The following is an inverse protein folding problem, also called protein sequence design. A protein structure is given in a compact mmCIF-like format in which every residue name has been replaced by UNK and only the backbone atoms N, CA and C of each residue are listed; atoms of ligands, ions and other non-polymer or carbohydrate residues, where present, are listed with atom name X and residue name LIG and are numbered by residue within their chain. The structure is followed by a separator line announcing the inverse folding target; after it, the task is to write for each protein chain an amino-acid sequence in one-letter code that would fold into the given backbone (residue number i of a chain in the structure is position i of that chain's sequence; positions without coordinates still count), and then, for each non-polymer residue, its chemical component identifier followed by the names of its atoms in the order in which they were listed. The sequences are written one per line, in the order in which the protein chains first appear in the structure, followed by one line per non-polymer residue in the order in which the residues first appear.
data_IF_752597888687
#
_entry.id   IF_752597888687
#
_cell.length_a   1.000
_cell.length_b   1.000
_cell.length_c   1.000
_cell.angle_alpha   90.00
_cell.angle_beta   90.00
_cell.angle_gamma   90.00
#
_symmetry.space_group_name_H-M   'P 1'
#
loop_
_entity.id
_entity.type
_entity.pdbx_description
1 polymer ?
#
# COMPACT_ATOMS: atom_id res chain seq x y z
N UNK A 1 5.35 -12.88 -35.47
CA UNK A 1 4.86 -14.51 -34.74
C UNK A 1 5.64 -13.89 -33.18
N UNK A 2 4.50 -13.55 -32.14
CA UNK A 2 5.08 -13.37 -30.50
C UNK A 2 4.82 -14.45 -29.95
N UNK A 3 5.89 -15.38 -29.72
CA UNK A 3 6.45 -16.25 -29.20
C UNK A 3 6.49 -15.90 -27.81
N UNK A 4 5.15 -16.72 -26.83
CA UNK A 4 5.33 -16.52 -25.48
C UNK A 4 5.32 -17.61 -25.08
N UNK A 5 6.90 -17.92 -24.13
CA UNK A 5 7.25 -19.35 -23.35
C UNK A 5 7.36 -18.65 -22.21
N UNK A 6 6.77 -19.84 -21.30
CA UNK A 6 6.20 -20.06 -20.28
C UNK A 6 7.41 -21.07 -19.05
N UNK A 7 8.62 -20.40 -18.71
CA UNK A 7 9.29 -21.74 -17.95
C UNK A 7 8.78 -21.91 -16.70
N UNK A 8 8.49 -23.01 -15.78
CA UNK A 8 8.74 -23.46 -14.52
C UNK A 8 9.80 -23.97 -13.72
N UNK A 9 10.72 -22.78 -12.81
CA UNK A 9 11.96 -23.66 -12.32
C UNK A 9 11.50 -23.28 -11.00
N UNK A 10 12.02 -23.73 -9.63
CA UNK A 10 12.22 -23.54 -8.78
C UNK A 10 11.29 -22.37 -7.94
N UNK A 11 10.02 -23.09 -8.20
CA UNK A 11 8.68 -22.14 -8.28
C UNK A 11 8.46 -20.58 -8.57
N UNK A 12 9.62 -20.29 -9.46
CA UNK A 12 9.19 -19.03 -10.49
C UNK A 12 9.01 -19.36 -11.80
N UNK A 13 7.99 -18.90 -11.89
CA UNK A 13 7.25 -18.63 -13.83
C UNK A 13 8.36 -17.81 -14.56
N UNK A 14 8.80 -17.52 -15.20
CA UNK A 14 9.18 -17.12 -16.16
C UNK A 14 8.43 -17.17 -17.66
N UNK A 15 8.12 -15.53 -17.71
CA UNK A 15 7.65 -15.57 -19.11
C UNK A 15 8.47 -14.94 -19.91
N UNK A 16 9.02 -15.42 -21.09
CA UNK A 16 9.59 -14.49 -21.94
C UNK A 16 9.12 -14.86 -23.17
N UNK A 17 8.67 -13.09 -23.48
CA UNK A 17 8.16 -12.63 -24.85
C UNK A 17 9.06 -12.50 -25.72
N UNK A 18 9.13 -13.14 -26.79
CA UNK A 18 10.20 -13.44 -27.66
C UNK A 18 9.50 -12.37 -29.07
N UNK A 19 9.68 -11.68 -29.92
CA UNK A 19 9.90 -11.24 -31.28
C UNK A 19 10.88 -11.87 -31.86
N UNK A 20 11.06 -11.94 -33.13
CA UNK A 20 12.59 -12.02 -34.51
C UNK A 20 13.10 -11.52 -34.25
N UNK A 21 13.48 -10.10 -33.45
CA UNK A 21 14.52 -9.84 -33.14
C UNK A 21 14.81 -9.42 -31.32
N UNK A 22 14.08 -9.65 -30.52
CA UNK A 22 13.91 -9.25 -28.89
C UNK A 22 13.46 -10.65 -27.95
N UNK A 23 14.44 -10.87 -27.44
CA UNK A 23 13.36 -11.50 -26.16
C UNK A 23 13.81 -10.15 -24.85
N UNK A 24 12.41 -10.31 -24.35
CA UNK A 24 12.08 -9.73 -22.87
C UNK A 24 12.11 -10.89 -22.03
N UNK A 25 13.25 -10.87 -20.97
CA UNK A 25 12.68 -11.73 -20.12
C UNK A 25 11.96 -10.66 -19.06
N UNK A 26 10.88 -11.06 -18.03
CA UNK A 26 9.58 -11.22 -17.57
C UNK A 26 10.39 -12.02 -16.32
N UNK A 27 10.79 -11.54 -15.55
CA UNK A 27 11.29 -12.26 -13.91
C UNK A 27 9.91 -12.22 -13.27
N UNK A 28 9.20 -12.85 -13.02
CA UNK A 28 7.77 -13.26 -12.40
C UNK A 28 7.44 -12.75 -10.93
N UNK A 29 9.11 -12.69 -10.54
CA UNK A 29 8.89 -12.66 -9.10
C UNK A 29 8.78 -11.22 -8.76
N UNK A 30 7.93 -11.23 -8.46
CA UNK A 30 7.05 -10.21 -7.44
C UNK A 30 6.67 -10.41 -5.95
N UNK A 31 7.33 -9.72 -5.88
CA UNK A 31 7.34 -9.32 -4.02
C UNK A 31 6.21 -9.44 -3.02
N UNK A 32 6.09 -10.21 -2.30
CA UNK A 32 5.31 -10.75 -1.61
C UNK A 32 4.90 -9.35 -0.51
N UNK A 33 5.43 -8.62 -0.17
CA UNK A 33 5.51 -7.81 0.74
C UNK A 33 6.50 -6.38 0.69
N UNK A 34 6.36 -5.00 0.85
CA UNK A 34 7.04 -4.08 0.46
C UNK A 34 6.88 -3.17 1.40
N UNK A 35 7.77 -2.81 2.91
CA UNK A 35 7.95 -2.00 3.75
C UNK A 35 8.41 -0.85 3.12
N UNK A 36 7.83 0.20 3.59
CA UNK A 36 8.08 1.86 3.43
C UNK A 36 8.19 3.31 4.68
N UNK A 37 8.95 3.56 4.76
CA UNK A 37 8.72 4.30 5.71
C UNK A 37 9.75 4.35 7.05
N UNK A 38 9.54 4.65 8.12
CA UNK A 38 10.18 4.15 9.37
C UNK A 38 9.55 3.44 10.16
N UNK A 39 8.37 2.76 10.38
CA UNK A 39 8.03 1.60 10.83
C UNK A 39 8.78 0.32 10.12
N UNK A 40 9.43 0.27 9.17
CA UNK A 40 10.20 -0.68 8.71
C UNK A 40 11.26 -0.98 10.17
N UNK A 41 11.59 -0.64 11.13
CA UNK A 41 12.66 -0.52 12.23
C UNK A 41 11.79 -1.89 12.95
N UNK A 42 10.42 -1.82 13.34
CA UNK A 42 9.35 -2.63 14.14
C UNK A 42 9.06 -3.56 13.86
N UNK A 43 9.32 -3.85 12.34
CA UNK A 43 8.95 -5.40 11.97
C UNK A 43 10.28 -5.36 10.59
N UNK A 44 10.99 -6.91 10.63
CA UNK A 44 11.47 -6.74 9.93
C UNK A 44 11.58 -8.58 9.80
N UNK A 45 11.03 -9.64 9.33
CA UNK A 45 10.74 -10.77 8.67
C UNK A 45 11.98 -11.56 8.76
N UNK A 46 11.90 -12.61 8.78
CA UNK A 46 13.29 -13.61 8.36
C UNK A 46 13.68 -14.06 6.87
N UNK A 47 12.83 -13.11 6.31
CA UNK A 47 12.95 -13.85 4.75
C UNK A 47 13.11 -12.08 3.55
N UNK A 48 13.96 -12.59 2.73
CA UNK A 48 14.29 -11.52 1.45
C UNK A 48 12.93 -10.45 1.12
N UNK A 49 12.56 -10.23 2.00
CA UNK A 49 11.47 -9.25 1.78
C UNK A 49 12.02 -7.57 1.68
N UNK A 50 11.92 -6.64 0.42
CA UNK A 50 12.14 -5.57 -0.26
C UNK A 50 11.83 -4.51 1.14
N UNK A 51 12.34 -3.63 1.54
CA UNK A 51 12.70 -2.65 2.28
C UNK A 51 12.89 -1.62 2.07
N UNK A 52 12.44 -0.44 2.58
CA UNK A 52 12.73 1.42 1.81
C UNK A 52 13.07 1.73 3.00
N UNK A 53 13.88 2.65 2.99
CA UNK A 53 13.98 3.57 4.36
C UNK A 53 14.87 4.64 3.99
N UNK A 54 14.92 6.00 4.76
CA UNK A 54 15.96 6.75 4.86
C UNK A 54 16.96 6.50 6.08
N UNK A 55 18.39 6.82 5.79
CA UNK A 55 19.19 6.82 6.96
C UNK A 55 20.37 8.05 6.69
N UNK A 56 21.31 8.25 7.60
CA UNK A 56 21.91 8.82 7.97
C UNK A 56 23.50 7.61 8.01
N UNK A 57 24.62 8.72 7.74
CA UNK A 57 25.83 7.48 7.28
C UNK A 57 26.23 7.31 8.96
N UNK A 58 25.21 7.56 10.04
CA UNK A 58 25.14 7.25 11.42
C UNK A 58 24.17 6.15 11.90
N UNK A 59 23.54 5.62 11.14
CA UNK A 59 22.35 4.21 11.10
C UNK A 59 23.01 3.18 11.70
N UNK A 60 22.80 2.16 12.55
CA UNK A 60 22.99 1.32 12.92
C UNK A 60 21.89 0.50 11.73
N UNK A 61 22.27 -0.86 11.11
CA UNK A 61 21.36 -1.01 10.00
C UNK A 61 21.22 -2.65 10.49
N UNK A 62 22.51 -3.15 10.32
CA UNK A 62 21.79 -4.44 11.02
C UNK A 62 21.19 -5.47 11.41
N UNK A 63 20.27 -4.72 11.73
CA UNK A 63 19.01 -5.25 12.08
C UNK A 63 17.95 -5.71 10.29
N UNK A 64 18.20 -5.37 9.35
CA UNK A 64 17.93 -5.70 8.18
C UNK A 64 18.96 -7.05 7.55
N UNK A 65 20.06 -7.37 7.79
CA UNK A 65 20.91 -8.39 8.10
C UNK A 65 19.80 -9.14 6.92
N UNK A 66 19.86 -9.81 5.96
CA UNK A 66 19.48 -10.77 5.35
C UNK A 66 18.46 -10.26 4.13
N UNK A 67 17.96 -9.28 4.79
CA UNK A 67 16.74 -8.03 3.60
C UNK A 67 17.36 -7.43 2.48
N UNK A 68 16.59 -7.58 1.54
CA UNK A 68 16.79 -6.75 0.81
C UNK A 68 16.43 -5.02 0.99
N UNK A 69 17.31 -4.32 1.47
CA UNK A 69 17.54 -2.79 2.00
C UNK A 69 17.50 -1.74 1.30
N UNK A 70 17.29 -1.01 0.73
CA UNK A 70 16.85 -0.23 -0.36
C UNK A 70 17.15 1.33 0.52
N UNK A 71 18.57 2.00 0.71
CA UNK A 71 18.67 3.46 1.60
C UNK A 71 18.68 4.74 1.13
N UNK A 72 17.94 5.37 0.62
CA UNK A 72 18.00 6.90 0.48
C UNK A 72 18.56 7.23 1.43
N UNK A 73 19.60 7.74 0.60
CA UNK A 73 20.65 8.18 1.90
C UNK A 73 20.29 9.97 2.11
N UNK A 74 20.58 10.23 3.36
CA UNK A 74 19.83 11.72 4.03
C UNK A 74 21.81 12.21 4.85
N UNK A 75 21.27 13.71 4.93
CA UNK A 75 22.49 14.22 6.33
C UNK A 75 22.58 13.15 7.92
N UNK A 76 21.12 12.33 8.20
CA UNK A 76 20.67 12.31 9.75
C UNK A 76 20.18 11.60 9.35
N UNK A 77 19.83 10.28 10.16
CA UNK A 77 18.66 9.53 10.77
C UNK A 77 17.28 10.28 11.65
N UNK A 78 16.03 9.75 10.69
CA UNK A 78 15.01 9.97 11.65
C UNK A 78 15.26 9.28 13.46
N UNK A 79 15.29 10.37 14.26
CA UNK A 79 15.36 10.08 15.52
C UNK A 79 14.54 10.65 16.71
N UNK A 80 13.69 9.96 17.37
CA UNK A 80 12.72 9.99 18.31
C UNK A 80 13.15 9.42 20.24
N UNK A 81 12.74 10.05 21.06
CA UNK A 81 12.99 9.59 22.19
C UNK A 81 11.46 9.93 22.57
N UNK A 82 11.31 8.49 23.67
CA UNK A 82 10.38 8.51 24.59
C UNK A 82 10.35 8.71 26.07
N UNK A 83 9.77 9.68 26.35
CA UNK A 83 9.93 9.85 28.12
C UNK A 83 8.52 9.03 28.27
N UNK A 84 8.43 8.46 29.35
CA UNK A 84 7.63 7.87 30.21
C UNK A 84 7.84 8.52 31.31
N UNK A 85 6.23 9.36 31.90
CA UNK A 85 6.28 9.88 33.52
C UNK A 85 6.21 8.43 34.23
N UNK A 86 6.82 8.92 35.85
CA UNK A 86 6.82 7.37 36.35
C UNK A 86 5.13 7.57 37.10
N UNK A 87 4.37 8.48 36.91
CA UNK A 87 2.56 8.76 37.58
C UNK A 87 1.76 8.63 36.43
N UNK A 88 2.15 8.60 35.50
CA UNK A 88 1.17 8.31 33.88
C UNK A 88 1.89 7.20 33.16
N UNK A 89 0.52 6.99 32.40
CA UNK A 89 0.57 6.08 30.96
C UNK A 89 0.97 6.43 29.75
N UNK A 90 1.17 8.26 30.01
CA UNK A 90 1.18 9.32 29.31
C UNK A 90 3.03 9.22 28.34
N UNK A 91 3.04 8.70 27.75
CA UNK A 91 4.37 8.40 26.15
C UNK A 91 4.30 10.00 25.67
N UNK A 92 5.44 10.12 26.28
CA UNK A 92 5.83 11.87 25.03
C UNK A 92 6.62 11.14 24.58
N UNK A 93 6.59 11.52 22.77
CA UNK A 93 7.65 11.32 21.86
C UNK A 93 7.97 12.45 21.76
N UNK A 94 9.13 12.72 21.13
CA UNK A 94 10.33 14.47 20.52
C UNK A 94 11.17 13.59 19.52
N UNK A 95 10.68 14.00 18.22
CA UNK A 95 11.60 14.38 17.28
C UNK A 95 13.10 14.98 17.96
N UNK A 96 14.11 14.29 17.77
CA UNK A 96 15.47 14.64 17.87
C UNK A 96 16.71 14.98 16.88
N UNK A 97 15.94 13.86 15.57
CA UNK A 97 16.69 14.49 14.44
C UNK A 97 15.90 13.76 13.35
N UNK A 98 15.66 15.01 12.31
CA UNK A 98 14.51 14.97 10.83
C UNK A 98 15.76 14.51 9.51
N UNK A 99 15.65 13.55 9.07
CA UNK A 99 16.09 13.82 7.86
C UNK A 99 16.17 14.55 6.73
N UNK A 100 14.75 15.21 6.84
CA UNK A 100 14.33 16.11 5.85
C UNK A 100 14.12 15.33 4.36
N UNK A 101 13.80 14.37 4.00
CA UNK A 101 13.50 13.61 3.26
C UNK A 101 12.49 12.96 2.90
N UNK A 102 11.38 13.22 2.34
CA UNK A 102 10.11 12.82 1.63
C UNK A 102 10.30 11.65 0.77
N UNK A 103 9.96 10.39 1.59
CA UNK A 103 10.11 8.76 0.50
C UNK A 103 8.79 9.75 -0.41
N UNK A 104 8.92 8.98 -1.54
CA UNK A 104 8.02 8.38 -2.59
C UNK A 104 8.00 7.56 -3.79
N UNK A 105 6.65 7.07 -4.12
CA UNK A 105 7.16 5.90 -4.88
C UNK A 105 8.77 5.81 -5.99
N UNK A 106 8.81 7.23 -6.74
CA UNK A 106 10.77 7.70 -7.16
C UNK A 106 11.41 6.55 -6.46
N UNK A 107 11.49 6.72 -4.98
CA UNK A 107 12.56 6.15 -4.69
C UNK A 107 12.57 4.93 -4.09
N UNK A 108 11.51 4.00 -4.35
CA UNK A 108 11.59 2.50 -4.70
C UNK A 108 12.29 1.95 -5.86
N UNK A 109 12.86 0.81 -5.71
CA UNK A 109 13.27 0.29 -7.14
C UNK A 109 12.38 -0.26 -7.92
N UNK A 110 12.40 -0.52 -9.06
CA UNK A 110 11.47 -0.77 -10.18
C UNK A 110 10.31 -2.04 -9.77
N UNK A 111 11.61 -2.92 -9.32
CA UNK A 111 10.77 -4.22 -8.92
C UNK A 111 9.80 -4.47 -7.95
N UNK A 112 10.36 -3.99 -6.86
CA UNK A 112 9.53 -3.30 -5.46
C UNK A 112 8.40 -2.80 -5.61
N UNK A 113 8.18 -1.62 -6.39
CA UNK A 113 7.05 -0.95 -6.45
C UNK A 113 6.27 -2.05 -7.21
N UNK A 114 6.16 -3.41 -7.52
CA UNK A 114 5.18 -4.54 -7.59
C UNK A 114 4.86 -5.17 -6.68
N UNK A 115 5.71 -4.64 -5.70
CA UNK A 115 4.76 -5.86 -4.26
C UNK A 115 3.32 -6.18 -4.61
N UNK A 116 3.12 -7.04 -3.83
CA UNK A 116 1.73 -7.84 -3.93
C UNK A 116 0.77 -6.88 -2.79
N UNK A 117 1.85 -6.14 -1.60
CA UNK A 117 1.61 -5.75 0.07
C UNK A 117 1.73 -4.84 -0.22
N UNK A 118 1.97 -3.52 0.07
CA UNK A 118 3.07 -2.09 0.00
C UNK A 118 2.06 -1.66 1.78
N UNK A 119 3.22 -2.11 2.44
CA UNK A 119 2.96 -0.99 3.82
C UNK A 119 3.44 0.77 4.06
N UNK A 120 2.89 1.18 4.26
CA UNK A 120 3.61 2.64 4.27
C UNK A 120 2.77 3.14 5.95
N UNK A 121 4.77 2.92 6.20
CA UNK A 121 4.72 3.82 7.86
C UNK A 121 5.17 4.97 8.16
N UNK A 122 4.87 6.03 7.67
CA UNK A 122 5.23 7.28 8.11
C UNK A 122 5.23 7.63 10.23
N UNK A 123 6.16 8.21 10.40
CA UNK A 123 6.35 8.24 11.98
C UNK A 123 5.58 9.87 12.03
N UNK A 124 5.65 10.98 10.65
CA UNK A 124 5.30 12.21 10.80
C UNK A 124 5.40 12.55 9.36
N UNK A 125 3.81 13.76 9.02
CA UNK A 125 3.23 14.69 7.49
C UNK A 125 4.39 14.28 6.84
N UNK A 126 5.50 14.63 6.81
CA UNK A 126 6.45 14.69 5.71
C UNK A 126 7.66 13.64 5.29
N UNK A 127 7.34 12.65 5.98
CA UNK A 127 8.50 11.49 6.06
C UNK A 127 8.06 10.74 4.52
N UNK A 128 6.62 11.00 4.25
CA UNK A 128 6.51 10.06 3.05
C UNK A 128 5.27 10.70 2.10
N UNK A 129 5.28 10.58 1.23
CA UNK A 129 4.38 11.08 0.59
C UNK A 129 3.15 9.48 -0.11
N UNK A 130 2.45 9.58 0.23
CA UNK A 130 1.36 8.51 0.39
C UNK A 130 1.17 8.31 -1.32
N UNK A 131 0.39 9.36 -1.94
CA UNK A 131 -0.60 9.98 -2.74
C UNK A 131 0.81 9.12 -4.13
N UNK A 132 1.88 9.30 -3.64
CA UNK A 132 2.32 9.00 -5.14
C UNK A 132 2.32 7.46 -5.37
N UNK A 133 2.53 6.63 -4.22
CA UNK A 133 2.11 5.41 -4.15
C UNK A 133 0.82 4.95 -4.45
N UNK A 134 -0.02 5.62 -4.32
CA UNK A 134 -1.83 5.73 -4.21
C UNK A 134 -1.96 5.87 -6.11
N UNK A 135 -1.46 6.66 -6.76
CA UNK A 135 -1.17 7.69 -8.02
C UNK A 135 -1.50 6.51 -9.34
N UNK A 136 -2.16 6.69 -10.23
CA UNK A 136 -2.07 6.12 -11.19
C UNK A 136 -1.54 6.67 -12.58
N UNK A 137 -0.70 5.75 -13.00
CA UNK A 137 0.50 6.73 -14.00
C UNK A 137 -0.27 6.10 -15.38
N UNK A 138 -1.48 5.56 -15.48
CA UNK A 138 -1.81 4.69 -16.67
C UNK A 138 -2.03 3.27 -16.75
N UNK A 139 -2.56 2.81 -17.95
CA UNK A 139 -2.92 1.56 -18.06
C UNK A 139 -1.56 0.32 -18.07
N UNK A 140 -0.25 0.86 -18.36
CA UNK A 140 0.93 0.12 -18.47
C UNK A 140 1.01 -0.09 -17.10
N UNK A 141 0.97 0.88 -16.17
CA UNK A 141 1.79 1.15 -14.96
C UNK A 141 0.97 0.47 -14.18
N UNK A 142 -0.36 0.17 -14.31
CA UNK A 142 -1.47 -0.40 -13.90
C UNK A 142 -1.41 -2.18 -13.97
N UNK A 143 -1.27 -2.35 -15.32
CA UNK A 143 -0.91 -3.82 -15.37
C UNK A 143 0.74 -4.51 -15.22
N UNK A 144 1.50 -3.84 -15.16
CA UNK A 144 3.20 -3.85 -14.55
C UNK A 144 2.67 -4.37 -13.22
N UNK A 145 2.55 -3.12 -12.33
CA UNK A 145 2.16 -3.46 -10.94
C UNK A 145 1.01 -4.28 -10.23
N UNK A 146 -0.05 -4.83 -10.75
CA UNK A 146 -0.98 -5.68 -10.86
C UNK A 146 -1.67 -5.01 -9.16
N UNK A 147 -2.89 -5.82 -9.28
CA UNK A 147 -3.73 -5.40 -8.18
C UNK A 147 -2.39 -5.32 -6.35
N UNK A 148 -2.50 -4.87 -5.99
CA UNK A 148 -2.29 -4.19 -4.77
C UNK A 148 -2.81 -3.52 -3.50
N UNK A 149 -1.95 -4.40 -2.35
CA UNK A 149 -3.09 -3.96 -1.14
C UNK A 149 -1.94 -3.09 -0.52
N UNK A 150 -2.89 -1.98 -0.02
CA UNK A 150 -1.88 -0.70 0.50
C UNK A 150 -2.01 -0.48 1.57
N UNK A 151 -1.65 -0.96 2.53
CA UNK A 151 -2.11 -0.63 4.34
C UNK A 151 -1.25 0.58 4.46
N UNK A 152 -1.79 1.93 4.94
CA UNK A 152 -1.30 3.01 5.41
C UNK A 152 -1.96 2.93 6.66
N UNK A 153 -0.40 3.65 7.47
CA UNK A 153 -0.60 3.60 8.99
C UNK A 153 -0.37 5.17 9.02
N UNK A 154 -1.68 5.49 8.98
CA UNK A 154 -1.99 7.03 9.03
C UNK A 154 -1.58 7.84 10.36
N UNK A 155 -1.46 6.91 11.37
CA UNK A 155 -0.91 7.44 12.31
C UNK A 155 0.19 8.70 12.55
N UNK A 156 1.00 8.27 11.82
CA UNK A 156 1.51 9.32 11.19
C UNK A 156 1.91 10.30 10.73
N UNK A 157 0.48 10.21 9.99
CA UNK A 157 0.02 11.52 9.69
C UNK A 157 -0.60 12.58 10.40
N UNK A 158 -1.38 12.08 11.40
CA UNK A 158 -1.70 12.72 12.39
C UNK A 158 -1.36 13.26 13.70
N UNK A 159 0.14 13.29 13.20
CA UNK A 159 0.66 13.65 14.15
C UNK A 159 1.38 15.38 13.83
N UNK A 160 1.59 16.42 14.38
CA UNK A 160 2.91 17.42 14.15
C UNK A 160 3.56 17.56 15.20
N UNK A 161 4.50 18.43 14.73
CA UNK A 161 5.85 18.60 15.65
C UNK A 161 5.72 19.92 16.20
N UNK A 162 5.88 20.25 17.59
CA UNK A 162 6.01 21.28 17.90
C UNK A 162 7.12 21.97 18.14
N UNK A 163 7.56 23.04 18.48
CA UNK A 163 8.66 23.64 18.33
C UNK A 163 10.38 23.00 18.92
N UNK A 164 9.75 22.41 19.90
CA UNK A 164 10.85 21.62 20.50
C UNK A 164 10.71 20.20 20.28
N UNK A 165 10.27 19.90 18.86
CA UNK A 165 9.82 18.00 18.58
C UNK A 165 9.12 17.96 19.29
N UNK A 166 8.41 17.88 20.26
CA UNK A 166 6.87 17.40 20.66
C UNK A 166 6.46 16.92 19.75
N UNK A 167 5.64 15.45 19.75
CA UNK A 167 4.77 15.27 19.19
C UNK A 167 3.36 15.13 19.46
N UNK A 168 2.45 16.06 18.75
CA UNK A 168 1.26 16.10 18.86
C UNK A 168 0.58 15.57 18.13
N UNK A 169 -1.27 15.36 18.68
CA UNK A 169 -1.92 14.93 17.57
C UNK A 169 -2.52 16.00 17.08
N UNK A 170 -2.94 16.13 15.85
CA UNK A 170 -3.93 16.97 15.09
C UNK A 170 -5.71 16.45 15.74
N UNK A 171 -5.96 18.04 15.76
CA UNK A 171 -7.49 17.87 15.67
C UNK A 171 -8.47 17.40 14.92
N UNK A 172 -8.04 17.13 13.49
CA UNK A 172 -8.88 16.90 11.97
C UNK A 172 -7.68 16.29 11.20
N UNK A 173 -8.22 15.70 10.78
CA UNK A 173 -7.88 14.53 9.65
C UNK A 173 -6.74 15.45 8.76
N UNK A 174 -5.10 15.02 8.88
CA UNK A 174 -4.36 15.84 7.74
C UNK A 174 -4.61 15.94 6.62
N UNK A 175 -4.63 16.39 5.85
CA UNK A 175 -4.11 16.81 4.48
C UNK A 175 -3.73 15.39 3.60
N UNK A 176 -2.33 15.13 4.02
CA UNK A 176 -1.94 14.02 3.54
C UNK A 176 -2.75 12.58 3.49
N UNK A 177 -3.71 12.59 4.80
CA UNK A 177 -4.74 11.24 4.65
C UNK A 177 -5.83 11.80 3.57
N UNK A 178 -6.09 12.53 3.92
CA UNK A 178 -7.57 13.13 3.50
C UNK A 178 -7.09 12.98 1.91
N UNK A 179 -5.95 13.24 1.10
CA UNK A 179 -5.25 13.15 0.06
C UNK A 179 -5.09 11.52 0.02
N UNK A 180 -5.12 10.54 0.49
CA UNK A 180 -4.89 9.59 0.41
C UNK A 180 -6.33 8.29 -0.12
N UNK A 181 -7.14 9.07 0.66
CA UNK A 181 -8.82 8.62 0.78
C UNK A 181 -9.50 9.11 -0.30
N UNK A 182 -9.49 10.64 -0.59
CA UNK A 182 -9.47 11.16 -1.81
C UNK A 182 -9.62 10.40 -3.63
N UNK A 183 -8.07 10.10 -2.98
CA UNK A 183 -7.19 9.65 -4.71
C UNK A 183 -7.71 7.47 -3.95
N UNK A 184 -8.08 7.51 -3.16
CA UNK A 184 -8.59 5.94 -3.28
C UNK A 184 -10.11 6.28 -4.19
N UNK A 185 -11.22 7.36 -3.19
CA UNK A 185 -12.04 7.19 -3.71
C UNK A 185 -12.33 7.63 -5.35
N UNK A 186 -11.53 8.30 -5.65
CA UNK A 186 -11.71 9.09 -7.12
C UNK A 186 -11.49 7.98 -8.11
N UNK A 187 -10.36 7.16 -7.80
CA UNK A 187 -9.81 5.85 -8.37
C UNK A 187 -11.12 4.84 -8.48
N UNK A 188 -11.77 4.69 -7.44
CA UNK A 188 -12.89 4.03 -7.17
C UNK A 188 -14.13 4.14 -8.01
N UNK A 189 -14.49 5.62 -8.48
CA UNK A 189 -15.55 6.07 -8.89
C UNK A 189 -15.28 5.86 -10.42
N UNK A 190 -14.20 6.89 -11.00
CA UNK A 190 -13.86 6.19 -12.59
C UNK A 190 -13.78 4.65 -12.66
N UNK A 191 -13.89 3.82 -11.84
CA UNK A 191 -13.75 2.14 -12.36
C UNK A 191 -12.23 2.05 -12.60
N UNK A 192 -11.45 2.94 -12.32
CA UNK A 192 -10.18 2.56 -12.13
C UNK A 192 -9.96 2.23 -10.85
N UNK A 193 -10.61 1.88 -9.53
CA UNK A 193 -10.12 1.97 -8.25
C UNK A 193 -10.58 0.63 -8.07
N UNK A 194 -11.01 -0.48 -9.26
CA UNK A 194 -11.12 -1.83 -8.21
C UNK A 194 -9.41 -2.52 -7.79
N UNK A 195 -8.59 -1.66 -8.23
CA UNK A 195 -6.90 -2.05 -8.21
C UNK A 195 -6.36 -1.79 -7.10
N UNK A 196 -6.50 -0.82 -6.65
CA UNK A 196 -5.87 -0.37 -5.23
C UNK A 196 -7.18 -0.36 -4.21
N UNK A 197 -6.27 -0.80 -3.10
CA UNK A 197 -7.27 -1.53 -1.65
C UNK A 197 -6.28 -0.84 -0.82
N UNK A 198 -6.67 0.17 0.05
CA UNK A 198 -6.21 0.86 1.08
C UNK A 198 -6.96 0.72 2.12
N UNK A 199 -6.57 0.40 3.14
CA UNK A 199 -6.37 -0.02 4.91
C UNK A 199 -5.71 1.07 5.52
N UNK A 200 -6.00 1.77 6.05
CA UNK A 200 -6.10 2.46 6.35
C UNK A 200 -5.72 1.68 8.41
N UNK A 201 -4.99 2.34 9.07
CA UNK A 201 -4.35 1.71 10.71
C UNK A 201 -4.35 3.30 11.11
N UNK A 202 -5.17 3.48 12.26
CA UNK A 202 -5.59 4.90 13.14
C UNK A 202 -5.49 3.79 14.49
N UNK A 203 -4.93 4.94 15.67
CA UNK A 203 -5.50 4.83 16.74
C UNK A 203 -6.27 5.67 17.44
N UNK A 204 -7.28 5.56 18.45
CA UNK A 204 -8.08 6.35 19.05
C UNK A 204 -7.58 7.70 19.59
N UNK A 205 -6.01 7.68 20.06
CA UNK A 205 -5.04 8.55 20.69
C UNK A 205 -5.55 10.09 19.44
N UNK A 206 -5.05 9.02 18.04
CA UNK A 206 -5.13 10.30 16.81
C UNK A 206 -6.95 10.52 16.60
N UNK A 207 -7.71 9.60 16.81
CA UNK A 207 -9.48 10.10 16.46
C UNK A 207 -10.22 10.34 17.21
N UNK A 208 -9.71 10.60 18.59
CA UNK A 208 -10.75 10.31 19.38
C UNK A 208 -11.12 12.13 19.75
N UNK A 209 -10.17 12.93 19.09
CA UNK A 209 -10.13 14.66 18.99
C UNK A 209 -11.05 14.94 17.30
N UNK A 210 -11.68 13.69 16.74
CA UNK A 210 -12.34 14.42 15.30
C UNK A 210 -13.84 14.17 15.51
N UNK A 211 -14.29 15.11 14.94
CA UNK A 211 -16.18 14.90 15.12
C UNK A 211 -16.04 13.59 14.16
N UNK A 212 -17.43 13.36 14.28
CA UNK A 212 -18.02 12.09 14.13
C UNK A 212 -18.60 12.18 12.64
N UNK A 213 -18.49 13.47 11.81
CA UNK A 213 -18.31 13.92 10.37
C UNK A 213 -17.41 13.80 10.03
N UNK A 214 -15.95 13.85 10.59
CA UNK A 214 -14.43 13.87 10.01
C UNK A 214 -14.35 12.19 9.82
N UNK A 215 -14.52 11.67 10.86
CA UNK A 215 -14.64 9.76 10.94
C UNK A 215 -15.54 9.18 10.06
N UNK A 216 -16.61 9.75 9.96
CA UNK A 216 -17.72 9.35 9.13
C UNK A 216 -17.20 9.58 7.25
N UNK A 217 -16.54 10.70 6.86
CA UNK A 217 -15.56 10.76 5.48
C UNK A 217 -14.69 10.23 5.35
N UNK A 218 -13.93 9.39 6.32
CA UNK A 218 -12.66 8.66 5.95
C UNK A 218 -13.02 7.18 5.92
N UNK A 219 -14.01 6.80 6.86
CA UNK A 219 -14.50 5.42 6.78
C UNK A 219 -15.31 5.38 5.69
N UNK A 220 -15.82 6.33 5.00
CA UNK A 220 -16.58 6.21 3.56
C UNK A 220 -15.94 6.23 2.38
N UNK A 221 -14.87 6.60 2.45
CA UNK A 221 -13.77 6.71 1.63
C UNK A 221 -12.26 5.36 1.46
N UNK A 222 -12.47 5.06 2.76
CA UNK A 222 -11.28 3.85 2.50
C UNK A 222 -12.00 2.55 2.09
N UNK A 223 -11.43 1.64 1.98
CA UNK A 223 -11.67 0.22 1.69
C UNK A 223 -11.83 -0.20 3.04
N UNK A 224 -10.63 -0.08 4.08
CA UNK A 224 -11.10 -0.64 5.44
C UNK A 224 -10.61 0.82 6.33
N UNK A 225 -11.04 1.18 7.39
CA UNK A 225 -10.23 1.73 8.60
C UNK A 225 -10.46 0.86 9.67
N UNK A 226 -9.29 0.55 10.52
CA UNK A 226 -8.98 -0.09 11.59
C UNK A 226 -8.25 0.68 12.23
N UNK A 227 -8.77 1.02 13.71
CA UNK A 227 -8.79 1.60 15.17
C UNK A 227 -8.36 1.01 16.41
N UNK A 228 -6.98 0.94 16.67
CA UNK A 228 -6.79 0.73 17.43
C UNK A 228 -6.55 1.02 18.59
N UNK A 229 -7.66 0.81 19.50
CA UNK A 229 -7.18 0.94 21.16
C UNK A 229 -6.41 0.25 22.66
N UNK A 230 -5.42 0.27 22.14
CA UNK A 230 -4.74 -0.74 22.83
C UNK A 230 -4.99 -2.00 23.61
N UNK A 231 -5.20 -1.73 24.71
CA UNK A 231 -5.43 -3.40 25.52
C UNK A 231 -7.48 -3.34 25.37
N UNK A 232 -7.51 -2.53 24.58
CA UNK A 232 -9.27 -2.76 24.30
C UNK A 232 -9.60 -3.12 22.62
N UNK A 233 -8.73 -3.60 22.13
CA UNK A 233 -8.62 -4.66 20.80
C UNK A 233 -8.48 -3.53 19.57
N UNK A 234 -9.28 -3.61 18.71
CA UNK A 234 -9.10 -2.54 17.60
C UNK A 234 -11.06 -2.45 16.71
N UNK A 235 -11.43 -1.78 16.55
CA UNK A 235 -12.38 -1.63 15.75
C UNK A 235 -12.25 -1.62 14.07
N UNK A 236 -12.55 -2.50 13.32
CA UNK A 236 -12.47 -2.80 11.64
C UNK A 236 -13.96 -1.86 10.88
N UNK A 237 -13.77 -0.83 9.94
CA UNK A 237 -14.95 -0.28 9.99
C UNK A 237 -14.49 -0.86 8.24
N UNK A 238 -15.39 -2.09 7.61
CA UNK A 238 -15.39 -2.35 6.17
C UNK A 238 -16.47 -1.90 5.14
N UNK A 239 -16.52 -2.77 4.04
CA UNK A 239 -18.43 -2.86 3.38
C UNK A 239 -18.83 -3.96 4.25
N UNK A 240 -18.75 -4.93 4.70
CA UNK A 240 -19.41 -5.44 5.62
C UNK A 240 -20.04 -5.25 7.08
N UNK A 241 -19.39 -3.78 7.29
CA UNK A 241 -20.30 -3.00 8.72
C UNK A 241 -18.99 -2.53 9.37
N UNK A 242 -19.29 -2.84 10.41
CA UNK A 242 -18.58 -2.52 11.92
C UNK A 242 -17.87 -3.51 12.68
N UNK A 243 -16.66 -3.87 12.97
CA UNK A 243 -16.42 -5.46 13.15
C UNK A 243 -15.55 -5.07 14.76
N UNK A 244 -15.73 -5.79 15.62
CA UNK A 244 -14.73 -5.78 16.81
C UNK A 244 -13.84 -6.79 16.80
N UNK A 245 -12.21 -6.51 16.92
CA UNK A 245 -11.18 -7.27 17.14
C UNK A 245 -10.71 -7.20 18.39
N UNK A 246 -11.10 -8.44 18.97
CA UNK A 246 -10.49 -8.52 20.74
C UNK A 246 -8.96 -8.82 20.60
N UNK A 247 -8.53 -8.34 21.90
CA UNK A 247 -7.27 -8.64 22.37
C UNK A 247 -6.91 -10.02 22.36
N UNK A 248 -5.77 -10.58 22.23
CA UNK A 248 -4.63 -11.82 22.76
C UNK A 248 -4.56 -11.42 24.39
N UNK A 249 -5.03 -12.06 25.55
CA UNK A 249 -4.13 -11.50 26.07
C UNK A 249 -2.87 -12.37 26.44
N UNK A 250 -2.49 -11.34 27.73
CA UNK A 250 -0.85 -11.79 27.74
C UNK A 250 -0.68 -11.55 28.74
N UNK A 251 0.03 -12.59 29.27
CA UNK A 251 0.73 -12.25 31.53
C UNK A 251 0.86 -11.23 31.82
N UNK A 252 2.09 -10.80 30.89
CA UNK A 252 3.03 -9.25 31.32
C UNK A 252 3.03 -8.44 30.04
N UNK A 253 2.14 -7.33 30.11
CA UNK A 253 2.91 -6.18 28.93
C UNK A 253 4.44 -5.96 29.46
N UNK A 254 5.40 -5.87 28.46
CA UNK A 254 6.90 -5.10 28.78
C UNK A 254 7.01 -4.18 28.12
N UNK A 255 6.71 -3.89 26.76
CA UNK A 255 7.24 -2.68 25.68
C UNK A 255 6.09 -2.95 25.00
N UNK A 256 4.92 -1.41 25.10
CA UNK A 256 4.43 -1.23 23.56
C UNK A 256 4.45 -0.63 22.77
N UNK A 257 6.02 -0.14 22.47
CA UNK A 257 6.13 0.50 21.31
C UNK A 257 6.36 -0.99 19.85
N UNK A 258 6.44 -0.23 19.06
CA UNK A 258 6.23 -1.26 17.30
C UNK A 258 5.07 -2.05 17.70
N UNK A 259 3.81 -1.86 19.01
CA UNK A 259 2.93 -2.73 18.99
C UNK A 259 1.87 -2.88 17.39
N UNK A 260 1.49 -1.33 17.01
CA UNK A 260 0.57 -0.84 15.91
C UNK A 260 1.18 -1.35 15.13
N UNK A 261 2.83 -1.59 14.95
CA UNK A 261 3.59 -1.80 13.72
C UNK A 261 3.00 -2.92 13.37
N UNK A 262 3.43 -3.71 14.44
CA UNK A 262 2.85 -5.26 14.16
C UNK A 262 1.52 -5.67 13.68
N UNK A 263 1.02 -4.74 14.65
CA UNK A 263 -0.31 -5.14 14.28
C UNK A 263 -0.95 -4.67 12.77
N UNK A 264 -0.13 -3.65 12.11
CA UNK A 264 -0.73 -3.59 11.08
C UNK A 264 -0.17 -4.32 10.24
N UNK A 265 1.27 -4.56 10.64
CA UNK A 265 1.56 -5.56 9.30
C UNK A 265 1.62 -6.92 9.67
N UNK A 266 1.00 -7.70 10.47
CA UNK A 266 0.14 -8.96 10.74
C UNK A 266 -1.14 -8.75 9.99
N UNK A 267 -1.56 -7.73 9.96
CA UNK A 267 -2.95 -7.62 9.37
C UNK A 267 -2.95 -7.73 8.00
N UNK A 268 -2.44 -7.01 7.49
CA UNK A 268 -1.74 -6.81 5.90
C UNK A 268 -1.51 -8.16 5.25
N UNK A 269 -0.73 -9.03 6.29
CA UNK A 269 0.03 -9.93 5.92
C UNK A 269 -0.95 -11.21 5.97
N UNK A 270 -1.77 -11.10 6.85
CA UNK A 270 -3.08 -12.41 6.98
C UNK A 270 -4.14 -11.86 5.43
N UNK A 271 -4.03 -10.12 5.22
CA UNK A 271 -5.14 -10.25 4.55
C UNK A 271 -4.79 -10.18 3.03
N UNK A 272 -3.65 -10.42 2.70
CA UNK A 272 -2.89 -10.75 1.50
C UNK A 272 -3.01 -12.10 1.24
N UNK A 273 -2.82 -13.16 2.30
CA UNK A 273 -3.08 -14.09 2.04
C UNK A 273 -4.27 -14.87 2.04
N UNK A 274 -5.49 -13.91 2.31
CA UNK A 274 -7.09 -14.60 2.25
C UNK A 274 -7.21 -14.99 3.30
N UNK A 275 -6.69 -15.10 4.39
CA UNK A 275 -7.00 -15.72 5.81
C UNK A 275 -8.55 -14.79 6.44
N UNK A 276 -9.52 -15.51 6.73
CA UNK A 276 -10.89 -15.09 7.28
C UNK A 276 -10.91 -14.09 8.43
N UNK A 277 -9.82 -14.35 8.74
CA UNK A 277 -9.89 -13.00 10.33
C UNK A 277 -8.56 -12.49 10.15
N UNK A 278 -8.29 -12.03 9.59
CA UNK A 278 -7.18 -10.99 9.69
C UNK A 278 -6.62 -10.20 10.69
N UNK A 279 -7.83 -9.75 11.54
CA UNK A 279 -7.79 -9.07 12.91
C UNK A 279 -7.06 -9.75 14.03
N UNK A 280 -7.83 -11.20 14.28
CA UNK A 280 -7.26 -12.34 15.06
C UNK A 280 -5.96 -12.16 14.85
N UNK A 281 -4.80 -12.47 13.66
CA UNK A 281 -4.05 -12.49 13.45
C UNK A 281 -2.74 -11.36 13.78
N UNK A 282 -3.46 -10.13 13.32
CA UNK A 282 -3.05 -8.87 14.19
C UNK A 282 -2.93 -9.32 15.23
N UNK A 283 -3.70 -8.99 16.23
CA UNK A 283 -3.89 -8.83 17.39
C UNK A 283 -3.26 -9.79 18.42
N UNK A 284 -3.15 -10.92 17.83
CA UNK A 284 -2.03 -12.29 18.16
C UNK A 284 -0.77 -11.85 18.11
N UNK A 285 -0.01 -11.18 16.73
CA UNK A 285 1.01 -10.52 16.37
C UNK A 285 1.76 -9.32 17.71
N UNK A 286 0.10 -8.49 17.94
CA UNK A 286 0.57 -7.42 18.67
C UNK A 286 0.78 -7.89 19.99
N UNK A 287 0.28 -8.27 20.65
CA UNK A 287 0.46 -9.47 22.18
C UNK A 287 1.62 -9.95 22.08
N UNK A 288 2.25 -10.64 21.23
CA UNK A 288 3.13 -10.96 21.50
C UNK A 288 4.72 -10.08 20.94
N UNK A 289 4.41 -9.03 20.45
CA UNK A 289 5.01 -7.89 20.48
C UNK A 289 5.19 -7.21 21.96
N UNK A 290 4.33 -7.10 22.58
CA UNK A 290 3.70 -6.44 23.92
C UNK A 290 4.54 -6.64 25.06
N UNK A 291 4.93 -7.97 24.61
CA UNK A 291 5.60 -9.12 25.50
C UNK A 291 7.10 -9.27 25.83
N UNK A 292 7.75 -8.16 24.44
CA UNK A 292 8.93 -8.34 24.23
C UNK A 292 9.71 -7.11 25.02
N UNK A 293 10.87 -6.60 24.40
CA UNK A 293 11.58 -5.13 25.15
C UNK A 293 12.02 -4.92 23.24
N UNK A 294 12.07 -3.64 23.71
CA UNK A 294 12.30 -2.91 22.12
C UNK A 294 13.60 -3.25 21.86
N UNK A 295 14.44 -3.34 22.57
CA UNK A 295 15.82 -4.08 21.99
C UNK A 295 15.52 -5.16 21.05
N UNK A 296 14.74 -6.38 21.46
CA UNK A 296 14.94 -7.38 20.33
C UNK A 296 14.10 -7.47 18.99
N UNK A 297 13.01 -6.54 19.11
CA UNK A 297 12.57 -5.76 17.99
C UNK A 297 13.53 -5.19 17.01
N UNK A 298 13.29 -5.68 15.97
CA UNK A 298 12.41 -6.61 15.04
C UNK A 298 12.73 -7.73 15.19
N UNK A 299 13.86 -8.48 15.21
CA UNK A 299 14.20 -9.65 15.02
C UNK A 299 13.03 -11.18 15.80
N UNK A 300 12.47 -10.69 16.96
CA UNK A 300 11.50 -11.47 17.96
C UNK A 300 10.66 -11.33 17.82
N UNK A 301 10.12 -10.04 16.81
CA UNK A 301 8.83 -9.85 16.68
C UNK A 301 8.19 -10.08 15.23
N UNK A 302 8.92 -10.60 14.03
CA UNK A 302 8.71 -11.39 13.53
C UNK A 302 8.77 -12.54 13.10
N UNK A 303 9.72 -13.58 14.20
CA UNK A 303 9.76 -15.02 13.88
C UNK A 303 8.15 -14.99 14.65
N UNK A 304 7.62 -14.57 15.54
CA UNK A 304 6.40 -14.65 16.12
C UNK A 304 5.52 -14.74 15.00
N UNK A 305 5.08 -13.70 14.13
CA UNK A 305 4.69 -13.34 13.28
C UNK A 305 4.40 -14.44 11.93
N UNK A 306 5.43 -15.04 11.93
CA UNK A 306 5.54 -16.01 11.00
C UNK A 306 4.93 -17.75 11.76
N UNK A 307 5.26 -17.68 12.55
CA UNK A 307 4.68 -18.88 13.55
C UNK A 307 3.04 -18.86 13.72
N UNK A 308 2.58 -17.81 13.29
CA UNK A 308 0.93 -17.67 12.89
C UNK A 308 0.33 -17.45 11.86
N UNK A 309 1.27 -16.48 10.94
CA UNK A 309 0.72 -16.21 8.86
C UNK A 309 1.73 -17.49 8.44
N UNK A 310 1.58 -18.51 8.01
CA UNK A 310 2.15 -19.41 7.24
C UNK A 310 2.89 -18.60 5.81
N UNK A 311 4.01 -18.72 5.75
CA UNK A 311 4.64 -18.19 4.34
C UNK A 311 3.71 -18.76 3.57
N UNK A 312 3.71 -17.81 2.03
CA UNK A 312 3.09 -18.29 0.95
C UNK A 312 3.78 -19.49 0.18
N UNK A 313 3.43 -21.03 -0.10
CA UNK A 313 3.33 -22.05 -0.48
C UNK A 313 3.69 -21.94 -2.05
N UNK A 314 3.76 -22.87 -2.53
CA UNK A 314 4.55 -22.96 -4.38
C UNK A 314 2.75 -22.46 -4.66
N UNK A 315 2.04 -23.27 -4.24
CA UNK A 315 0.55 -23.53 -4.72
C UNK A 315 -0.35 -21.97 -4.56
N UNK A 316 0.07 -21.19 -3.13
CA UNK A 316 -0.69 -20.18 -3.23
C UNK A 316 -0.16 -18.86 -3.79
N UNK A 317 1.27 -19.12 -4.39
CA UNK A 317 1.56 -17.92 -5.32
C UNK A 317 1.05 -18.41 -6.56
N UNK A 318 0.71 -19.36 -7.21
CA UNK A 318 -0.01 -19.75 -8.55
C UNK A 318 -1.48 -19.87 -8.50
N UNK A 319 -1.80 -20.19 -7.21
CA UNK A 319 -3.31 -20.06 -7.30
C UNK A 319 -3.61 -18.17 -7.33
N UNK A 320 -2.58 -17.40 -6.45
CA UNK A 320 -2.72 -15.65 -6.41
C UNK A 320 -2.58 -14.89 -7.73
N UNK A 321 -1.15 -15.40 -8.45
CA UNK A 321 -1.24 -15.83 -9.99
C UNK A 321 -2.36 -15.46 -11.02
N UNK A 322 -3.03 -16.92 -10.57
CA UNK A 322 -4.17 -17.03 -11.65
C UNK A 322 -5.62 -16.32 -11.44
N UNK A 323 -5.63 -15.91 -10.03
CA UNK A 323 -6.84 -15.04 -9.78
C UNK A 323 -6.52 -13.74 -9.96
N UNK A 324 -5.14 -13.37 -10.34
CA UNK A 324 -5.00 -12.27 -10.75
C UNK A 324 -5.05 -11.87 -12.00
N UNK A 325 -4.64 -13.00 -12.92
CA UNK A 325 -4.66 -12.80 -13.89
C UNK A 325 -6.65 -12.74 -14.59
N UNK A 326 -7.28 -13.54 -13.89
CA UNK A 326 -8.71 -13.71 -14.39
C UNK A 326 -9.10 -12.05 -14.23
N UNK A 327 -8.94 -11.31 -12.99
CA UNK A 327 -9.51 -10.28 -12.19
C UNK A 327 -8.66 -9.25 -13.95
N UNK A 328 -7.63 -9.91 -13.86
CA UNK A 328 -7.19 -8.67 -15.42
C UNK A 328 -7.98 -8.95 -16.62
N UNK A 329 -8.25 -9.95 -16.84
CA UNK A 329 -9.24 -10.56 -17.90
C UNK A 329 -10.47 -9.64 -17.90
N UNK A 330 -10.91 -9.61 -16.74
CA UNK A 330 -12.33 -9.25 -16.45
C UNK A 330 -12.09 -7.64 -16.46
N UNK A 331 -11.45 -7.21 -16.18
CA UNK A 331 -10.57 -5.45 -16.31
C UNK A 331 -10.79 -5.09 -17.45
N UNK A 332 -9.97 -5.62 -18.70
CA UNK A 332 -9.72 -5.25 -19.59
C UNK A 332 -11.45 -5.75 -20.47
N UNK A 333 -12.31 -6.13 -20.25
CA UNK A 333 -13.28 -6.47 -20.58
C UNK A 333 -13.98 -5.47 -20.47
N UNK A 334 -14.26 -5.23 -19.25
CA UNK A 334 -15.12 -3.87 -18.44
C UNK A 334 -14.65 -3.23 -19.13
N UNK A 335 -13.48 -2.48 -19.30
CA UNK A 335 -12.69 -1.30 -19.83
C UNK A 335 -13.19 -1.39 -21.36
N UNK A 336 -13.31 -2.37 -22.32
CA UNK A 336 -13.53 -1.87 -23.71
C UNK A 336 -14.63 -1.92 -23.58
N UNK A 337 -15.64 -2.58 -22.96
CA UNK A 337 -17.24 -2.68 -22.92
C UNK A 337 -17.66 -1.24 -22.66
N UNK A 338 -17.34 -0.61 -21.48
CA UNK A 338 -17.09 0.71 -21.49
C UNK A 338 -16.62 1.89 -22.18
N UNK A 339 -15.56 1.60 -22.71
CA UNK A 339 -14.49 2.68 -23.68
C UNK A 339 -15.66 2.77 -25.05
N UNK A 340 -16.24 1.44 -25.32
CA UNK A 340 -16.91 1.01 -26.27
C UNK A 340 -18.70 1.55 -26.40
N UNK A 341 -19.20 1.72 -25.28
CA UNK A 341 -20.38 2.20 -24.86
C UNK A 341 -20.34 3.77 -24.72
N UNK A 342 -19.17 4.06 -24.19
CA UNK A 342 -19.06 5.71 -24.23
C UNK A 342 -19.05 5.96 -25.76
N UNK A 343 -17.91 5.60 -26.52
CA UNK A 343 -18.13 5.65 -28.05
C UNK A 343 -19.13 5.74 -28.93
N UNK A 344 -20.01 4.49 -28.27
CA UNK A 344 -21.72 4.41 -29.00
C UNK A 344 -22.66 5.54 -28.69
N UNK A 345 -21.67 5.96 -27.25
CA UNK A 345 -23.33 7.38 -26.89
C UNK A 345 -22.29 8.57 -27.65
N UNK A 346 -21.43 8.45 -27.64
CA UNK A 346 -21.00 9.67 -28.31
C UNK A 346 -21.21 9.57 -29.69
N UNK A 347 -21.25 8.93 -30.51
CA UNK A 347 -21.92 8.84 -31.95
C UNK A 347 -23.35 8.79 -31.95
N UNK A 348 -24.54 8.29 -30.70
CA UNK A 348 -25.52 9.04 -31.12
C UNK A 348 -25.38 10.18 -30.27
N UNK A 349 -24.89 11.32 -29.83
CA UNK A 349 -25.16 12.61 -29.89
C UNK A 349 -24.72 12.89 -30.55
N UNK A 350 -23.90 12.74 -31.68
CA UNK A 350 -23.84 13.15 -32.94
C UNK A 350 -25.11 13.16 -33.48
N UNK A 351 -25.82 14.55 -33.78
CA UNK A 351 -27.11 14.50 -34.42
C UNK A 351 -26.76 13.71 -35.46
N UNK A 352 -28.04 13.13 -36.22
CA UNK A 352 -28.24 12.13 -37.69
C UNK A 352 -28.05 12.95 -38.52
N UNK A 353 -27.59 14.55 -38.63
CA UNK A 353 -27.08 15.70 -39.57
C UNK A 353 -25.59 15.64 -39.44
N UNK A 354 -24.71 15.37 -38.52
CA UNK A 354 -23.49 15.68 -38.76
C UNK A 354 -22.31 13.82 -39.03
N UNK A 355 -23.13 13.11 -39.08
CA UNK A 355 -22.96 11.48 -39.10
C UNK A 355 -22.68 11.44 -40.53
N UNK A 356 -24.18 12.28 -41.55
CA UNK A 356 -24.06 12.31 -42.90
C UNK A 356 -23.51 13.38 -43.41
N UNK A 357 -23.39 14.36 -42.78
CA UNK A 357 -22.53 15.32 -43.48
C UNK A 357 -21.16 15.45 -43.25
N UNK A 358 -19.90 14.32 -42.14
CA UNK A 358 -19.06 13.65 -41.99
C UNK A 358 -19.05 12.78 -43.05
N UNK A 359 -19.44 11.30 -43.64
CA UNK A 359 -19.35 10.67 -44.38
C UNK A 359 -19.48 10.96 -46.04
N UNK A 360 -20.45 12.54 -45.94
CA UNK A 360 -20.58 12.91 -47.65
C UNK A 360 -19.06 13.91 -47.63
N UNK A 361 -18.18 14.24 -46.53
CA UNK A 361 -17.25 14.72 -46.75
C UNK A 361 -16.36 13.89 -46.71
N UNK A 362 -16.26 12.68 -46.70
CA UNK A 362 -14.89 11.56 -46.98
C UNK A 362 -15.10 10.88 -48.46
N UNK A 363 -16.61 10.78 -48.94
CA UNK A 363 -16.48 10.64 -50.23
C UNK A 363 -15.96 11.64 -51.24
N UNK A 364 -16.74 13.34 -50.84
CA UNK A 364 -16.08 14.13 -51.85
C UNK A 364 -14.18 13.84 -51.56
N UNK A 365 -13.77 14.17 -50.78
CA UNK A 365 -11.91 13.68 -50.69
C UNK A 365 -11.90 13.09 -51.65
N UNK A 366 -12.08 11.85 -51.86
CA UNK A 366 -11.53 10.77 -52.81
C UNK A 366 -12.07 11.24 -54.35
N UNK A 367 -12.64 12.04 -54.57
CA UNK A 367 -12.89 12.15 -55.77
C UNK A 367 -11.85 13.34 -56.07
N UNK A 368 -11.54 13.93 -55.56
CA UNK A 368 -10.33 15.38 -55.74
C UNK A 368 -9.00 14.96 -55.91
N UNK A 369 -8.54 13.57 -55.45
CA UNK A 369 -7.03 13.16 -55.97
C UNK A 369 -6.97 12.08 -57.02
N UNK A 370 -7.84 12.86 -58.09
CA UNK A 370 -7.94 11.79 -59.37
C UNK A 370 -7.85 12.89 -60.44
N UNK A 371 -7.42 13.94 -60.63
CA UNK A 371 -7.42 14.72 -61.95
C UNK A 371 -6.28 15.72 -61.64
N UNK A 372 -4.97 15.35 -61.70
CA UNK A 372 -3.67 16.37 -61.85
C UNK A 372 -2.29 15.71 -61.98
N UNK A 373 -1.79 15.22 -63.45
CA UNK A 373 -0.87 15.35 -64.03
C UNK A 373 -0.62 14.41 -64.82
N UNK A 374 -1.03 14.56 -66.49
CA UNK A 374 -0.18 14.00 -67.14
C UNK A 374 1.29 15.32 -67.90
#
# INVERSE_FOLDING_TARGET
MLLILCFWKDGVISVQLCTSNACYGLSVERPDLLLVGTVTIDVVDDGSRPAVGVAGPDADLSVFEGHELHVVPAASTLTFEHTYTWFGHQRKLRVTANPNVTLSRSHVPRHCQRARTVILGPLTQHELDAASFLEYDGLWDQLYRGRQHIGLMAQGYQRRLGPDGRVLPLLTPSPQLLIAVLWGYNAMQAGLGRWQRVSLFLSDVETDPWSEDWLGLVVSRAERVIITRGSQGATEYNDTGVHTIDIVPVDKVRDTNGAGDTFATGYMLALSRGLNDPGHHAAWAASRAVMQAQSCKPQCAADLIEGHVPAWSAADRAGAALRALSHSAEGVVNLLMRDGVAALIHLRKLSQGSLSKALARASDTRLASGKGEG
#
